data_IF_128143583631
#
_entry.id   IF_128143583631
#
_cell.length_a   1.000
_cell.length_b   1.000
_cell.length_c   1.000
_cell.angle_alpha   90.00
_cell.angle_beta   90.00
_cell.angle_gamma   90.00
#
_symmetry.space_group_name_H-M   'P 1'
#
loop_
_entity.id
_entity.type
_entity.pdbx_description
1 polymer ?
#
# COMPACT_ATOMS: atom_id res chain seq x y z
N UNK A 1 14.81 -68.30 14.46
CA UNK A 1 15.79 -67.38 14.14
C UNK A 1 15.33 -66.41 13.17
N UNK A 2 15.16 -65.56 13.14
CA UNK A 2 14.48 -64.38 12.16
C UNK A 2 15.29 -63.07 11.51
N UNK A 3 15.66 -62.82 10.33
CA UNK A 3 16.55 -62.22 9.82
C UNK A 3 16.73 -60.36 10.30
N UNK A 4 17.57 -60.02 10.76
CA UNK A 4 17.15 -58.83 11.01
C UNK A 4 17.35 -57.59 9.73
N UNK A 5 16.60 -57.03 9.13
CA UNK A 5 17.14 -55.93 8.06
C UNK A 5 17.01 -55.19 8.96
N UNK A 6 18.77 -54.38 8.29
CA UNK A 6 18.90 -53.13 8.81
C UNK A 6 18.32 -52.03 8.54
N UNK A 7 17.14 -51.04 8.84
CA UNK A 7 16.23 -50.50 8.15
C UNK A 7 17.89 -48.90 7.93
N UNK A 8 17.86 -48.42 6.85
CA UNK A 8 18.81 -47.09 6.82
C UNK A 8 17.86 -45.92 7.13
N UNK A 9 18.07 -45.59 8.47
CA UNK A 9 17.31 -43.99 8.52
C UNK A 9 17.85 -42.97 7.65
N UNK A 10 17.75 -42.37 6.63
CA UNK A 10 18.69 -41.20 6.06
C UNK A 10 17.53 -40.09 6.97
N UNK A 11 18.25 -39.40 7.41
CA UNK A 11 17.95 -38.64 8.39
C UNK A 11 17.79 -37.18 7.39
N UNK A 12 16.63 -37.42 7.05
CA UNK A 12 15.85 -35.80 5.97
C UNK A 12 16.06 -34.42 6.97
N UNK A 13 17.39 -33.75 7.26
CA UNK A 13 17.31 -32.43 7.03
C UNK A 13 16.58 -31.78 6.82
N UNK A 14 15.42 -31.50 7.73
CA UNK A 14 14.14 -30.24 7.25
C UNK A 14 15.01 -29.01 7.58
N UNK A 15 15.26 -28.48 6.71
CA UNK A 15 15.76 -27.02 6.75
C UNK A 15 14.07 -26.04 7.48
N UNK A 16 14.63 -25.10 8.43
CA UNK A 16 13.30 -24.59 8.65
C UNK A 16 13.27 -23.77 7.02
N UNK A 17 11.34 -23.75 6.82
CA UNK A 17 11.33 -22.32 5.46
C UNK A 17 11.68 -21.12 6.40
N UNK A 18 12.49 -20.33 6.20
CA UNK A 18 12.68 -18.76 6.85
C UNK A 18 11.51 -17.96 6.46
N UNK A 19 10.36 -18.22 6.85
CA UNK A 19 8.96 -17.52 6.78
C UNK A 19 9.82 -16.05 7.08
N UNK A 20 10.02 -15.53 6.30
CA UNK A 20 10.69 -13.88 6.62
C UNK A 20 9.27 -13.04 5.71
N UNK A 21 8.43 -12.47 7.19
CA UNK A 21 7.70 -11.56 7.21
C UNK A 21 8.08 -10.09 8.35
N UNK A 22 8.12 -9.20 8.43
CA UNK A 22 7.70 -8.33 7.19
C UNK A 22 7.07 -6.70 7.78
N UNK A 23 7.94 -5.68 7.67
CA UNK A 23 7.17 -4.26 8.34
C UNK A 23 6.29 -3.63 8.10
N UNK A 24 4.61 -3.58 8.45
CA UNK A 24 3.57 -2.87 7.73
C UNK A 24 3.90 -1.58 7.49
N UNK A 25 3.99 -1.23 6.19
CA UNK A 25 4.10 -0.27 5.48
C UNK A 25 2.99 0.40 4.72
N UNK A 26 2.58 1.72 4.28
CA UNK A 26 1.33 1.38 3.34
C UNK A 26 2.37 2.15 2.10
N UNK A 27 2.06 0.85 0.83
CA UNK A 27 2.39 1.49 -0.45
C UNK A 27 1.46 2.53 -1.15
N UNK A 28 1.96 3.32 -1.58
CA UNK A 28 1.27 4.80 -1.69
C UNK A 28 1.35 4.98 -3.84
N UNK A 29 0.81 5.15 -4.58
CA UNK A 29 0.96 5.52 -5.68
C UNK A 29 1.39 6.61 -5.47
N UNK A 30 2.24 7.47 -6.42
CA UNK A 30 2.81 8.39 -6.92
C UNK A 30 1.94 9.05 -8.23
N UNK A 31 0.82 9.04 -8.65
CA UNK A 31 0.05 8.66 -10.01
C UNK A 31 0.79 9.51 -10.51
N UNK A 32 1.41 10.95 -10.67
CA UNK A 32 2.01 11.78 -12.09
C UNK A 32 3.13 11.47 -12.00
N UNK A 33 4.14 10.71 -10.85
CA UNK A 33 5.36 10.50 -11.33
C UNK A 33 5.60 9.05 -11.88
N UNK A 34 5.10 8.12 -12.03
CA UNK A 34 4.26 6.74 -12.94
C UNK A 34 5.41 5.61 -11.63
N UNK A 35 5.12 6.17 -10.19
CA UNK A 35 6.02 5.34 -9.24
C UNK A 35 5.22 4.67 -8.08
N UNK A 36 5.02 4.45 -7.30
CA UNK A 36 5.25 3.45 -5.71
C UNK A 36 5.79 3.54 -4.90
N UNK A 37 5.58 4.46 -4.17
CA UNK A 37 6.69 4.33 -2.74
C UNK A 37 5.97 3.44 -1.80
N UNK A 38 7.53 2.94 -0.76
CA UNK A 38 6.60 2.51 0.43
C UNK A 38 6.81 3.58 1.66
N UNK A 39 6.03 3.86 2.25
CA UNK A 39 5.86 4.36 3.47
C UNK A 39 5.72 3.57 4.84
N UNK A 40 6.31 4.43 5.87
CA UNK A 40 6.11 3.81 7.12
C UNK A 40 5.10 4.06 7.67
N UNK A 41 4.15 2.78 7.92
CA UNK A 41 2.94 3.43 8.81
C UNK A 41 2.13 4.21 10.05
N UNK A 42 3.36 4.18 10.70
CA UNK A 42 3.19 5.08 11.82
C UNK A 42 3.80 6.26 11.48
N UNK A 43 4.84 6.86 10.73
CA UNK A 43 5.55 7.57 10.63
C UNK A 43 5.49 8.81 9.31
N UNK A 44 4.78 7.89 8.62
CA UNK A 44 4.96 8.35 6.96
C UNK A 44 6.06 8.89 6.05
N UNK A 45 7.32 8.38 6.62
CA UNK A 45 8.60 8.32 5.79
C UNK A 45 8.38 7.50 5.05
N UNK A 46 9.51 7.92 4.01
CA UNK A 46 9.52 7.12 2.87
C UNK A 46 10.66 6.05 2.79
N UNK A 47 10.41 4.70 3.06
CA UNK A 47 11.31 3.56 2.75
C UNK A 47 12.44 3.75 2.43
N UNK A 48 13.47 4.54 2.68
CA UNK A 48 14.62 4.36 1.83
C UNK A 48 15.15 3.12 1.23
N UNK A 49 15.26 3.67 -0.26
CA UNK A 49 16.34 2.65 -1.39
C UNK A 49 14.90 1.66 -2.04
N UNK A 50 13.75 1.49 -1.51
CA UNK A 50 12.47 0.73 -1.83
C UNK A 50 11.86 1.75 -3.29
N UNK A 51 11.40 1.52 -4.56
CA UNK A 51 10.51 2.14 -5.29
C UNK A 51 10.07 1.32 -6.33
N UNK A 52 8.92 1.24 -6.45
CA UNK A 52 8.39 0.66 -8.24
C UNK A 52 8.58 1.50 -9.48
N UNK A 53 9.51 1.92 -10.22
CA UNK A 53 9.36 2.52 -11.14
C UNK A 53 8.49 1.86 -12.54
N UNK A 54 7.10 2.46 -12.50
CA UNK A 54 6.17 1.91 -13.36
C UNK A 54 6.10 3.08 -14.98
N UNK A 55 7.10 3.63 -15.02
CA UNK A 55 6.96 4.71 -15.96
C UNK A 55 7.32 4.21 -17.42
N UNK A 56 7.73 2.70 -17.36
CA UNK A 56 7.78 2.18 -18.70
C UNK A 56 6.76 1.86 -19.75
N UNK A 57 5.50 2.05 -19.09
CA UNK A 57 4.25 2.23 -20.07
C UNK A 57 3.75 4.06 -20.30
N UNK A 58 4.09 4.65 -19.51
CA UNK A 58 3.61 6.27 -19.87
C UNK A 58 2.46 6.60 -19.13
N UNK A 59 1.48 5.74 -18.60
CA UNK A 59 0.40 6.21 -18.15
C UNK A 59 0.57 6.69 -16.43
N UNK A 60 -0.65 7.56 -16.00
CA UNK A 60 -0.53 7.46 -14.78
C UNK A 60 -0.96 6.14 -13.80
N UNK A 61 -0.70 6.54 -12.42
CA UNK A 61 -1.11 5.36 -11.89
C UNK A 61 -2.35 5.48 -10.99
N UNK A 62 -3.37 4.92 -10.95
CA UNK A 62 -4.65 4.68 -10.55
C UNK A 62 -5.02 3.57 -9.70
N UNK A 63 -4.46 3.00 -9.11
CA UNK A 63 -4.97 1.63 -8.67
C UNK A 63 -3.26 0.67 -8.44
N UNK A 64 -3.31 0.42 -7.09
CA UNK A 64 -2.35 -0.85 -6.40
C UNK A 64 -3.56 -1.92 -5.13
N UNK A 65 -2.21 -2.96 -5.52
CA UNK A 65 -3.11 -4.08 -4.69
C UNK A 65 -2.14 -5.14 -4.73
N UNK A 66 -1.87 -5.79 -3.88
CA UNK A 66 -0.96 -7.16 -3.26
C UNK A 66 -1.53 -8.17 -2.63
N UNK A 67 -0.99 -9.10 -3.32
CA UNK A 67 -1.60 -11.11 -3.08
C UNK A 67 -0.43 -10.94 -2.21
N UNK A 68 -0.87 -12.69 -1.29
CA UNK A 68 -0.73 -13.17 -0.20
C UNK A 68 1.39 -13.74 -0.58
N UNK A 69 0.87 -13.80 -2.06
CA UNK A 69 2.17 -14.64 -2.47
C UNK A 69 3.12 -13.24 -2.51
N UNK A 70 3.04 -11.97 -2.24
CA UNK A 70 4.30 -10.54 -2.62
C UNK A 70 4.11 -10.58 -4.21
N UNK A 71 2.95 -10.52 -5.10
CA UNK A 71 3.13 -9.48 -6.15
C UNK A 71 2.15 -7.92 -6.21
N UNK A 72 2.96 -7.26 -6.54
CA UNK A 72 2.15 -6.09 -6.41
C UNK A 72 1.46 -5.89 -7.91
N UNK A 73 0.10 -5.36 -7.91
CA UNK A 73 -0.30 -5.50 -8.90
C UNK A 73 -0.86 -3.82 -8.89
N UNK A 74 -0.50 -3.54 -10.39
CA UNK A 74 -0.63 -1.63 -10.63
C UNK A 74 -1.69 -1.43 -11.65
N UNK A 75 -2.21 -0.46 -12.00
CA UNK A 75 -3.16 0.00 -12.63
C UNK A 75 -2.61 1.35 -13.46
N UNK A 76 -2.73 1.31 -15.03
CA UNK A 76 -1.84 2.45 -15.35
C UNK A 76 -3.25 2.98 -16.78
N UNK A 77 -4.31 3.96 -15.48
CA UNK A 77 -5.76 4.20 -16.65
C UNK A 77 -5.04 4.46 -17.58
N UNK A 78 -4.58 5.55 -18.46
CA UNK A 78 -4.46 5.96 -19.76
C UNK A 78 -3.76 4.95 -20.99
N UNK A 79 -3.18 3.36 -20.13
CA UNK A 79 -2.60 2.70 -20.97
C UNK A 79 -3.51 1.33 -21.21
N UNK A 80 -4.81 1.26 -20.56
CA UNK A 80 -5.82 0.13 -20.33
C UNK A 80 -4.89 -1.24 -19.57
N UNK A 81 -3.48 -0.99 -19.38
CA UNK A 81 -2.81 -1.98 -18.74
C UNK A 81 -3.00 -1.63 -17.31
N UNK A 82 -2.47 -3.57 -16.93
CA UNK A 82 -1.97 -3.99 -15.58
C UNK A 82 -0.59 -4.46 -15.76
N UNK A 83 0.05 -4.01 -14.44
CA UNK A 83 1.42 -4.30 -14.41
C UNK A 83 1.20 -5.24 -13.29
N UNK A 84 2.73 -6.18 -13.33
CA UNK A 84 3.37 -6.79 -11.95
C UNK A 84 4.21 -6.31 -11.61
N UNK A 85 4.59 -6.87 -10.20
CA UNK A 85 6.02 -6.17 -9.70
C UNK A 85 5.77 -7.07 -8.59
N UNK A 86 6.80 -7.08 -7.80
CA UNK A 86 7.65 -8.53 -6.71
C UNK A 86 7.78 -7.37 -5.53
N UNK A 87 6.83 -7.85 -4.46
CA UNK A 87 6.56 -6.87 -3.13
C UNK A 87 8.36 -6.59 -2.63
N UNK A 88 9.31 -7.24 -2.65
CA UNK A 88 10.33 -7.38 -1.77
C UNK A 88 11.56 -6.52 -2.22
N UNK A 89 11.61 -6.51 -3.51
CA UNK A 89 12.48 -5.89 -4.36
C UNK A 89 12.01 -4.88 -4.81
N UNK A 90 10.70 -4.24 -5.31
CA UNK A 90 10.01 -3.32 -6.39
C UNK A 90 10.58 -4.11 -7.83
N UNK A 91 10.73 -5.10 -8.31
CA UNK A 91 11.50 -5.29 -9.40
C UNK A 91 10.21 -5.76 -10.49
N UNK A 92 10.30 -5.42 -11.59
CA UNK A 92 9.25 -5.67 -12.70
C UNK A 92 9.07 -7.67 -13.04
N UNK A 93 8.12 -8.29 -12.46
CA UNK A 93 7.94 -9.72 -12.65
C UNK A 93 7.26 -9.93 -14.32
N UNK A 94 8.30 -10.66 -14.82
CA UNK A 94 8.20 -11.08 -16.74
C UNK A 94 8.38 -9.75 -17.42
N UNK A 95 8.87 -8.65 -16.99
CA UNK A 95 8.81 -7.60 -17.66
C UNK A 95 8.43 -6.41 -17.65
N UNK A 96 7.00 -6.60 -16.32
CA UNK A 96 5.89 -5.62 -15.45
C UNK A 96 4.87 -5.46 -16.12
N UNK A 97 4.62 -6.11 -17.54
CA UNK A 97 3.14 -6.37 -17.99
C UNK A 97 2.89 -7.02 -17.72
N UNK A 98 1.30 -7.74 -17.24
CA UNK A 98 0.63 -8.59 -16.68
C UNK A 98 -0.61 -8.59 -17.59
N UNK A 99 -2.00 -7.71 -17.75
CA UNK A 99 -2.73 -7.56 -18.46
C UNK A 99 -3.07 -6.43 -19.39
N UNK A 100 -4.32 -6.64 -19.95
CA UNK A 100 -4.82 -5.39 -20.55
C UNK A 100 -6.25 -5.55 -20.22
N UNK A 101 -7.27 -4.32 -19.65
CA UNK A 101 -8.38 -4.56 -20.05
C UNK A 101 -9.04 -4.51 -21.58
N UNK A 102 -10.25 -5.11 -21.34
CA UNK A 102 -10.66 -5.16 -22.82
C UNK A 102 -11.55 -3.50 -22.70
N UNK A 103 -11.33 -3.47 -23.94
CA UNK A 103 -11.94 -2.09 -24.48
C UNK A 103 -13.72 -2.07 -24.13
N UNK A 104 -13.84 -0.89 -24.03
CA UNK A 104 -15.40 -0.50 -23.63
C UNK A 104 -16.36 -0.65 -25.10
N UNK A 105 -17.22 -1.35 -25.30
CA UNK A 105 -18.24 -1.46 -26.28
C UNK A 105 -18.14 0.13 -26.87
N UNK A 106 -18.52 0.79 -27.70
CA UNK A 106 -18.92 2.02 -28.94
C UNK A 106 -20.39 2.35 -27.71
N UNK A 107 -20.51 3.60 -27.71
CA UNK A 107 -21.52 4.15 -27.13
C UNK A 107 -22.80 3.96 -27.80
N UNK A 108 -23.03 3.81 -29.49
CA UNK A 108 -23.38 3.66 -30.41
C UNK A 108 -23.15 2.52 -31.08
N UNK A 109 -24.77 1.61 -32.36
CA UNK A 109 -23.93 0.58 -32.04
C UNK A 109 -23.38 0.86 -33.62
N UNK A 110 -22.20 0.27 -34.36
CA UNK A 110 -21.26 -0.04 -35.14
C UNK A 110 -20.33 1.64 -34.85
N UNK A 111 -20.19 2.04 -34.06
CA UNK A 111 -19.06 3.06 -33.60
C UNK A 111 -17.72 1.85 -32.93
N UNK A 112 -16.79 2.84 -32.84
CA UNK A 112 -15.70 2.57 -32.71
C UNK A 112 -15.61 2.04 -30.98
N UNK A 113 -14.35 1.28 -30.53
CA UNK A 113 -14.69 0.96 -29.44
C UNK A 113 -13.48 1.83 -28.32
N UNK A 114 -14.23 1.88 -27.24
CA UNK A 114 -13.63 3.05 -26.06
C UNK A 114 -12.45 2.41 -25.49
N UNK A 115 -11.60 3.22 -25.48
CA UNK A 115 -10.20 2.58 -24.78
C UNK A 115 -10.37 2.85 -23.47
N UNK A 116 -9.95 1.34 -22.60
CA UNK A 116 -10.33 1.14 -21.15
C UNK A 116 -9.67 1.91 -20.56
N UNK A 117 -10.00 2.42 -19.16
CA UNK A 117 -9.03 2.84 -18.70
C UNK A 117 -9.43 2.69 -16.95
N UNK A 118 -8.38 1.66 -16.70
CA UNK A 118 -8.31 0.75 -15.37
C UNK A 118 -8.15 1.72 -13.81
N UNK A 119 -9.10 2.02 -13.30
CA UNK A 119 -9.05 2.85 -11.91
C UNK A 119 -8.41 2.01 -10.95
N UNK A 120 -9.72 1.79 -9.75
CA UNK A 120 -9.29 0.96 -8.53
C UNK A 120 -8.83 -0.60 -9.14
N UNK A 121 -8.08 -1.50 -8.54
CA UNK A 121 -7.58 -2.94 -8.33
C UNK A 121 -7.61 -3.47 -6.90
N UNK A 122 -7.73 -4.64 -6.93
CA UNK A 122 -8.65 -5.33 -5.02
C UNK A 122 -7.86 -6.59 -5.44
N UNK A 123 -7.70 -7.49 -4.90
CA UNK A 123 -7.58 -9.08 -4.51
C UNK A 123 -8.98 -9.32 -3.44
N UNK A 124 -9.79 -10.19 -4.58
CA UNK A 124 -11.19 -10.59 -3.96
C UNK A 124 -10.34 -11.60 -3.00
N UNK A 125 -11.45 -12.07 -1.57
CA UNK A 125 -11.72 -13.32 -0.65
C UNK A 125 -11.68 -14.42 -1.54
N UNK A 126 -11.84 -14.72 -2.46
CA UNK A 126 -12.28 -15.55 -3.59
C UNK A 126 -10.08 -16.25 -4.43
N UNK A 127 -9.50 -15.39 -3.80
CA UNK A 127 -8.14 -14.75 -4.50
C UNK A 127 -7.93 -14.16 -5.73
N UNK A 128 -8.86 -13.60 -6.75
CA UNK A 128 -8.64 -13.17 -7.82
C UNK A 128 -8.60 -11.64 -7.56
N UNK A 129 -7.90 -11.24 -9.12
CA UNK A 129 -7.75 -10.03 -8.98
C UNK A 129 -9.04 -9.04 -9.71
N UNK A 130 -9.42 -8.34 -9.35
CA UNK A 130 -10.78 -7.28 -9.77
C UNK A 130 -10.54 -6.03 -10.01
N UNK A 131 -10.51 -5.24 -11.14
CA UNK A 131 -10.26 -4.26 -11.36
C UNK A 131 -11.38 -3.47 -12.37
N UNK A 132 -11.70 -2.30 -11.66
CA UNK A 132 -12.37 -1.58 -12.40
C UNK A 132 -12.22 -0.63 -13.80
N UNK A 133 -13.36 -0.31 -14.39
CA UNK A 133 -12.98 0.93 -15.30
C UNK A 133 -13.42 2.04 -15.55
N UNK A 134 -12.73 2.73 -14.92
CA UNK A 134 -12.95 4.41 -14.74
C UNK A 134 -13.36 5.19 -15.51
N UNK A 135 -13.41 4.91 -17.31
CA UNK A 135 -13.70 5.21 -17.83
C UNK A 135 -15.11 4.70 -18.32
N UNK A 136 -15.15 3.16 -18.27
CA UNK A 136 -16.03 2.44 -18.37
C UNK A 136 -17.17 2.06 -17.55
N UNK A 137 -17.86 1.03 -17.92
CA UNK A 137 -19.11 0.46 -17.07
C UNK A 137 -19.14 -0.74 -16.13
N UNK A 138 -17.43 -0.91 -16.17
CA UNK A 138 -17.80 -2.26 -15.34
C UNK A 138 -16.54 -2.76 -14.96
N UNK A 139 -17.19 -3.84 -13.78
CA UNK A 139 -16.20 -4.66 -13.30
C UNK A 139 -15.02 -5.83 -13.74
N UNK A 140 -14.08 -6.07 -14.01
CA UNK A 140 -13.16 -7.38 -14.61
C UNK A 140 -12.44 -8.08 -13.67
N UNK A 141 -12.67 -9.20 -13.90
CA UNK A 141 -11.75 -10.34 -13.22
C UNK A 141 -10.76 -11.37 -13.17
N UNK A 142 -9.71 -10.96 -13.14
CA UNK A 142 -8.50 -11.98 -13.44
C UNK A 142 -7.84 -12.65 -12.69
N UNK A 143 -7.36 -13.86 -13.40
CA UNK A 143 -6.31 -14.91 -12.38
C UNK A 143 -4.88 -14.56 -12.34
N UNK A 144 -4.30 -14.41 -10.70
CA UNK A 144 -3.11 -13.79 -10.43
C UNK A 144 -2.12 -14.27 -10.84
N UNK A 145 -2.42 -15.70 -11.28
CA UNK A 145 -1.60 -16.81 -11.26
C UNK A 145 -0.77 -17.01 -13.00
N UNK A 146 -1.76 -15.82 -14.47
CA UNK A 146 -1.54 -16.02 -15.26
C UNK A 146 -2.05 -15.26 -16.25
N UNK A 147 -2.63 -13.72 -15.44
CA UNK A 147 -3.28 -12.70 -16.35
C UNK A 147 -4.27 -12.93 -17.02
N UNK A 148 -4.81 -14.48 -17.06
CA UNK A 148 -6.18 -14.25 -17.64
C UNK A 148 -7.43 -13.84 -17.81
N UNK A 149 -8.28 -12.95 -18.52
CA UNK A 149 -9.51 -12.86 -17.55
C UNK A 149 -10.22 -14.25 -17.85
N UNK A 150 -10.65 -13.84 -16.11
CA UNK A 150 -11.81 -14.49 -16.06
C UNK A 150 -13.37 -14.62 -16.33
N UNK A 151 -13.87 -13.38 -16.33
CA UNK A 151 -14.86 -12.66 -16.11
C UNK A 151 -15.17 -11.57 -15.96
N UNK A 152 -16.38 -10.34 -16.51
CA UNK A 152 -16.83 -9.28 -16.17
C UNK A 152 -17.69 -9.47 -15.00
N UNK A 153 -17.71 -9.27 -14.03
CA UNK A 153 -18.90 -9.88 -13.04
C UNK A 153 -20.07 -8.75 -12.46
N UNK A 154 -19.44 -7.71 -13.28
CA UNK A 154 -20.23 -6.23 -13.25
C UNK A 154 -20.41 -5.27 -14.35
N UNK A 155 -21.23 -5.04 -15.00
CA UNK A 155 -21.56 -4.01 -16.15
C UNK A 155 -22.76 -3.24 -16.39
N UNK A 156 -22.45 -2.30 -16.44
CA UNK A 156 -23.65 -0.82 -16.61
C UNK A 156 -23.40 -0.28 -15.33
N UNK A 157 -22.84 0.11 -15.01
CA UNK A 157 -21.81 1.26 -13.71
C UNK A 157 -21.59 2.28 -14.89
N UNK A 158 -21.70 3.63 -14.55
CA UNK A 158 -20.80 4.69 -15.15
C UNK A 158 -19.37 5.45 -14.33
N UNK A 159 -18.53 4.74 -14.69
CA UNK A 159 -17.10 4.85 -14.26
C UNK A 159 -17.04 3.87 -13.13
N UNK A 160 -15.86 3.28 -12.70
CA UNK A 160 -15.85 2.46 -11.62
C UNK A 160 -14.59 3.20 -11.06
N UNK A 161 -15.33 3.88 -9.42
CA UNK A 161 -14.32 4.24 -8.53
C UNK A 161 -13.55 3.72 -7.86
N UNK A 162 -14.21 2.80 -6.35
CA UNK A 162 -13.31 2.16 -5.48
C UNK A 162 -13.94 0.83 -5.63
N UNK A 163 -13.34 -0.31 -4.88
CA UNK A 163 -13.77 -1.96 -4.91
C UNK A 163 -13.84 -2.52 -3.07
N UNK A 164 -14.55 -2.79 -2.92
CA UNK A 164 -14.37 -3.51 -1.66
C UNK A 164 -15.20 -4.68 -1.37
N UNK A 165 -14.80 -6.06 -0.58
CA UNK A 165 -15.46 -7.00 -0.14
C UNK A 165 -16.20 -7.10 1.00
N UNK A 166 -17.47 -7.51 1.06
CA UNK A 166 -18.09 -8.08 2.58
C UNK A 166 -17.47 -9.64 2.89
N UNK A 167 -17.76 -9.52 4.35
CA UNK A 167 -16.84 -11.06 5.07
C UNK A 167 -17.93 -12.04 4.46
N UNK A 168 -18.98 -12.06 3.76
CA UNK A 168 -19.39 -13.17 2.64
C UNK A 168 -18.45 -13.01 1.32
N UNK A 169 -18.27 -12.27 1.01
CA UNK A 169 -17.66 -12.30 -0.34
C UNK A 169 -18.14 -11.01 -1.50
N UNK A 170 -19.49 -11.10 -0.91
CA UNK A 170 -19.79 -9.96 -1.44
C UNK A 170 -19.63 -9.11 -2.39
N UNK A 171 -19.22 -8.55 -3.33
CA UNK A 171 -18.29 -7.50 -4.04
C UNK A 171 -19.02 -5.98 -4.04
N UNK A 172 -18.58 -5.10 -3.49
CA UNK A 172 -19.32 -3.88 -3.39
C UNK A 172 -18.33 -2.45 -4.44
N UNK A 173 -18.99 -1.99 -5.11
CA UNK A 173 -18.64 -0.82 -6.11
C UNK A 173 -18.85 0.32 -6.44
N UNK A 174 -18.20 1.29 -6.34
CA UNK A 174 -18.74 2.76 -6.91
C UNK A 174 -19.08 3.11 -7.65
N UNK A 175 -19.99 3.82 -8.49
CA UNK A 175 -19.92 4.27 -9.51
C UNK A 175 -20.09 5.88 -9.42
N UNK A 176 -18.82 6.62 -10.37
CA UNK A 176 -18.50 7.69 -10.71
C UNK A 176 -18.06 8.45 -12.04
N UNK A 177 -19.28 9.31 -12.46
CA UNK A 177 -18.88 9.96 -13.43
C UNK A 177 -18.30 11.71 -13.16
N UNK A 178 -17.03 11.80 -14.12
CA UNK A 178 -16.57 13.07 -14.01
C UNK A 178 -16.81 14.13 -14.54
N UNK A 179 -18.11 14.05 -15.64
CA UNK A 179 -18.23 15.30 -16.13
C UNK A 179 -19.43 16.67 -15.26
N UNK A 180 -19.19 17.82 -15.69
CA UNK A 180 -19.73 19.06 -14.83
C UNK A 180 -21.14 18.98 -14.65
N UNK A 181 -21.95 18.49 -15.11
CA UNK A 181 -23.32 18.78 -14.93
C UNK A 181 -24.05 18.22 -13.68
N UNK A 182 -23.49 17.26 -12.89
CA UNK A 182 -23.34 17.22 -11.27
C UNK A 182 -24.85 16.67 -10.96
N UNK A 183 -25.55 15.68 -11.79
CA UNK A 183 -26.67 15.00 -11.58
C UNK A 183 -26.16 14.31 -10.43
N UNK A 184 -26.99 14.43 -9.07
CA UNK A 184 -26.70 13.72 -7.92
C UNK A 184 -27.09 12.21 -8.24
N UNK A 185 -28.21 11.96 -9.23
CA UNK A 185 -28.79 10.82 -9.19
C UNK A 185 -27.99 9.69 -10.29
N UNK A 186 -27.16 9.73 -10.29
CA UNK A 186 -25.92 8.45 -11.01
C UNK A 186 -24.70 8.40 -9.98
N UNK A 187 -24.47 8.77 -8.98
CA UNK A 187 -23.30 8.81 -8.58
C UNK A 187 -23.53 7.41 -7.20
N UNK A 188 -23.64 6.36 -7.62
CA UNK A 188 -23.99 5.37 -6.00
C UNK A 188 -23.05 4.29 -5.65
N UNK A 189 -23.33 3.53 -4.65
CA UNK A 189 -22.62 2.08 -4.33
C UNK A 189 -23.62 1.18 -4.67
N UNK A 190 -23.15 0.33 -5.19
CA UNK A 190 -23.75 -0.93 -5.49
C UNK A 190 -22.94 -2.30 -5.21
N UNK A 191 -23.88 -3.36 -5.28
CA UNK A 191 -23.76 -4.43 -4.41
C UNK A 191 -24.07 -5.58 -5.00
N UNK A 192 -22.71 -6.58 -5.17
CA UNK A 192 -22.94 -8.07 -6.04
C UNK A 192 -22.81 -8.05 -7.33
N UNK A 193 -22.50 -9.01 -7.77
CA UNK A 193 -22.33 -8.69 -10.10
C UNK A 193 -23.33 -8.47 -10.75
N UNK A 194 -23.92 -8.05 -11.77
CA UNK A 194 -24.93 -8.13 -12.33
C UNK A 194 -24.90 -7.01 -13.35
N UNK A 195 -25.75 -6.91 -14.25
CA UNK A 195 -25.73 -5.94 -15.64
C UNK A 195 -27.42 -5.12 -15.26
N UNK A 196 -27.57 -4.23 -15.05
CA UNK A 196 -27.16 -3.66 -14.01
C UNK A 196 -26.45 -4.41 -12.52
N UNK A 197 -25.40 -4.12 -11.39
CA UNK A 197 -25.62 -4.50 -10.28
C UNK A 197 -27.15 -4.00 -9.61
N UNK A 198 -26.93 -4.31 -8.34
CA UNK A 198 -28.10 -3.60 -7.08
C UNK A 198 -27.55 -2.41 -6.81
N UNK A 199 -27.99 -1.43 -6.59
CA UNK A 199 -27.70 0.00 -6.07
C UNK A 199 -28.31 -0.24 -4.18
N UNK A 200 -27.18 0.06 -3.46
CA UNK A 200 -27.35 -0.35 -2.21
C UNK A 200 -27.57 1.21 -1.94
N UNK A 201 -26.77 2.16 -2.33
CA UNK A 201 -26.77 3.32 -1.73
C UNK A 201 -27.90 4.44 -2.26
N UNK A 202 -29.16 5.07 -2.24
CA UNK A 202 -29.71 5.84 -2.69
C UNK A 202 -29.13 7.04 -2.72
N UNK A 203 -29.36 7.91 -3.79
CA UNK A 203 -28.44 9.38 -3.28
C UNK A 203 -29.12 10.31 -2.65
N UNK A 204 -30.26 10.56 -2.55
CA UNK A 204 -30.87 11.30 -1.33
C UNK A 204 -30.43 11.09 0.04
N UNK A 205 -29.52 10.27 0.45
CA UNK A 205 -29.42 9.27 1.54
C UNK A 205 -27.64 10.54 2.12
N UNK A 206 -27.03 10.71 1.21
CA UNK A 206 -25.70 10.75 1.41
C UNK A 206 -24.81 12.11 0.23
N UNK A 207 -25.33 12.00 -0.41
CA UNK A 207 -25.20 13.94 -1.63
C UNK A 207 -23.61 13.01 -1.63
N UNK A 208 -23.30 12.10 -2.30
CA UNK A 208 -21.58 11.86 -3.13
C UNK A 208 -21.73 12.60 -4.37
N UNK A 209 -20.20 13.60 -4.52
CA UNK A 209 -19.97 13.98 -5.57
C UNK A 209 -19.23 13.33 -5.87
N UNK A 210 -18.33 12.46 -6.20
CA UNK A 210 -17.43 11.72 -6.47
C UNK A 210 -16.82 10.49 -5.76
N UNK A 211 -17.79 9.34 -5.83
CA UNK A 211 -17.42 8.37 -4.63
C UNK A 211 -16.23 7.36 -5.37
N UNK A 212 -14.57 7.95 -4.95
CA UNK A 212 -13.58 7.15 -5.24
C UNK A 212 -13.30 6.08 -4.47
N UNK A 213 -11.83 5.93 -3.44
CA UNK A 213 -11.50 4.73 -2.62
C UNK A 213 -12.98 4.84 -1.68
N UNK A 214 -12.78 3.19 -1.50
CA UNK A 214 -13.54 2.25 -0.60
C UNK A 214 -12.76 1.53 0.21
N UNK A 215 -13.17 1.69 1.51
CA UNK A 215 -12.92 0.61 2.80
C UNK A 215 -14.20 -0.33 3.27
N UNK A 216 -13.86 -1.06 3.32
CA UNK A 216 -14.68 -1.99 3.84
C UNK A 216 -14.66 -2.21 5.12
N UNK A 217 -15.39 -2.55 6.22
CA UNK A 217 -14.55 -3.08 7.96
C UNK A 217 -15.37 -4.53 8.21
N UNK A 218 -14.87 -4.99 9.24
CA UNK A 218 -15.69 -6.24 9.63
C UNK A 218 -16.84 -6.76 9.44
N UNK A 219 -17.22 -5.40 10.15
CA UNK A 219 -18.93 -5.90 10.10
C UNK A 219 -19.43 -4.97 9.06
N UNK A 220 -19.56 -5.88 7.70
CA UNK A 220 -19.25 -4.97 6.57
C UNK A 220 -20.28 -3.51 6.56
N UNK A 221 -20.14 -2.86 7.52
CA UNK A 221 -19.69 -0.75 7.33
C UNK A 221 -18.38 -1.02 6.19
N UNK A 222 -18.94 0.08 5.75
CA UNK A 222 -18.22 0.85 4.58
C UNK A 222 -17.77 2.50 4.59
N UNK A 223 -17.17 2.95 4.11
CA UNK A 223 -16.22 4.13 3.93
C UNK A 223 -16.26 4.50 2.46
N UNK A 224 -16.32 5.98 2.59
CA UNK A 224 -15.76 6.23 0.89
C UNK A 224 -15.34 7.80 1.21
N UNK A 225 -13.80 7.99 0.25
CA UNK A 225 -13.29 8.80 0.32
C UNK A 225 -14.10 9.42 -1.30
N UNK A 226 -14.68 10.34 -0.49
CA UNK A 226 -15.72 11.34 -1.53
C UNK A 226 -14.94 12.85 -2.64
N UNK A 227 -14.32 12.52 -3.47
CA UNK A 227 -13.43 13.32 -4.24
C UNK A 227 -13.73 14.39 -4.40
N UNK A 228 -14.92 15.09 -4.39
CA UNK A 228 -15.10 15.99 -4.93
C UNK A 228 -16.29 16.83 -3.51
N UNK A 229 -16.56 15.97 -2.64
CA UNK A 229 -16.28 17.28 -1.34
C UNK A 229 -16.04 17.21 -0.25
N UNK A 230 -14.34 16.59 -0.64
CA UNK A 230 -13.56 16.54 0.94
C UNK A 230 -14.20 16.07 1.97
N UNK A 231 -14.72 15.00 2.14
CA UNK A 231 -15.30 14.15 2.88
C UNK A 231 -15.10 12.97 2.93
N UNK A 232 -14.57 12.09 3.92
CA UNK A 232 -14.54 10.52 4.01
C UNK A 232 -16.31 10.46 4.94
N UNK A 233 -17.30 9.60 3.83
CA UNK A 233 -18.53 9.43 4.28
C UNK A 233 -18.53 7.79 4.81
N UNK A 234 -19.46 7.50 5.83
CA UNK A 234 -19.68 6.64 6.56
C UNK A 234 -20.85 5.69 6.58
N UNK A 235 -20.94 4.70 5.81
CA UNK A 235 -22.57 4.12 5.86
C UNK A 235 -22.47 2.47 6.33
N UNK A 236 -23.67 1.84 6.86
CA UNK A 236 -23.93 0.83 7.69
C UNK A 236 -23.79 -0.28 6.59
N UNK A 237 -23.82 -1.41 6.70
CA UNK A 237 -23.41 -2.41 5.80
C UNK A 237 -24.97 -2.43 4.79
N UNK A 238 -26.30 -2.19 5.40
CA UNK A 238 -27.35 -2.17 4.75
C UNK A 238 -27.45 -0.86 3.71
N UNK A 239 -26.17 -0.38 3.70
CA UNK A 239 -26.00 1.03 2.60
C UNK A 239 -26.79 1.94 2.98
N UNK A 240 -27.18 2.04 4.78
CA UNK A 240 -27.66 3.58 5.15
C UNK A 240 -26.40 4.50 5.82
N UNK A 241 -26.97 5.76 5.58
CA UNK A 241 -26.26 6.70 5.72
C UNK A 241 -25.78 7.02 7.02
N UNK A 242 -24.87 6.63 7.62
CA UNK A 242 -23.95 6.47 8.79
C UNK A 242 -23.49 7.96 9.23
N UNK A 243 -23.42 8.73 8.45
CA UNK A 243 -22.39 10.00 8.70
C UNK A 243 -21.36 10.58 7.70
N UNK A 244 -20.97 11.95 7.94
CA UNK A 244 -19.66 12.37 7.27
C UNK A 244 -18.50 11.91 9.00
N UNK A 245 -17.74 10.61 8.49
CA UNK A 245 -16.64 10.44 9.28
C UNK A 245 -15.49 11.40 9.36
N UNK A 246 -15.14 12.27 8.62
CA UNK A 246 -14.10 13.08 9.10
C UNK A 246 -14.19 14.04 7.61
N UNK A 247 -14.07 14.97 7.69
CA UNK A 247 -13.56 16.02 6.83
C UNK A 247 -12.26 15.87 5.92
N UNK A 248 -11.60 16.17 4.88
CA UNK A 248 -10.63 16.46 4.21
C UNK A 248 -10.00 17.56 4.37
N UNK A 249 -9.59 18.21 5.39
CA UNK A 249 -8.53 19.41 4.96
C UNK A 249 -7.85 19.96 4.30
N UNK A 250 -8.06 21.23 3.50
CA UNK A 250 -6.78 21.46 2.50
C UNK A 250 -5.29 21.57 3.29
N UNK A 251 -4.08 21.43 2.84
CA UNK A 251 -2.94 21.77 3.54
C UNK A 251 -2.73 23.63 4.13
N UNK A 252 -2.45 23.18 5.07
CA UNK A 252 -2.55 24.88 5.78
C UNK A 252 -1.41 25.57 5.40
N UNK A 253 -0.77 25.44 4.28
CA UNK A 253 -0.07 26.21 3.44
C UNK A 253 -0.41 26.93 2.26
N UNK A 254 -1.78 26.32 2.29
CA UNK A 254 -3.00 26.67 0.53
C UNK A 254 -3.50 28.31 1.29
N UNK A 255 -3.36 29.17 0.48
CA UNK A 255 -4.37 30.12 0.55
C UNK A 255 -5.60 30.23 -0.54
N UNK A 256 -6.77 29.60 0.29
CA UNK A 256 -7.97 29.45 -0.03
C UNK A 256 -8.76 30.46 -1.03
N UNK A 257 -8.14 31.96 -0.73
CA UNK A 257 -8.71 32.87 -1.37
C UNK A 257 -7.98 33.59 -2.95
N UNK A 258 -7.06 32.48 -3.09
CA UNK A 258 -6.08 32.66 -4.59
C UNK A 258 -5.46 31.25 -4.59
N UNK A 259 -6.81 30.51 -5.01
CA UNK A 259 -6.59 29.03 -5.44
C UNK A 259 -6.44 29.59 -7.19
N UNK A 260 -4.98 28.53 -7.43
CA UNK A 260 -4.88 27.99 -9.26
C UNK A 260 -6.17 27.60 -9.46
N UNK A 261 -6.75 28.35 -10.61
CA UNK A 261 -8.03 28.73 -11.22
C UNK A 261 -7.99 27.61 -12.30
N UNK A 262 -9.53 27.01 -11.71
CA UNK A 262 -9.20 25.54 -13.07
C UNK A 262 -10.71 24.84 -12.48
N UNK A 263 -11.95 25.02 -13.22
CA UNK A 263 -13.03 24.39 -13.37
C UNK A 263 -13.82 23.41 -12.06
N UNK A 264 -13.12 22.79 -10.92
CA UNK A 264 -13.49 22.31 -9.51
C UNK A 264 -13.22 23.74 -8.76
N UNK A 265 -14.34 23.47 -7.70
CA UNK A 265 -14.23 24.52 -6.25
C UNK A 265 -12.89 23.99 -5.38
N UNK A 266 -13.30 24.73 -4.36
CA UNK A 266 -12.05 23.91 -3.26
C UNK A 266 -12.19 22.86 -3.27
N UNK A 267 -11.13 21.75 -3.77
CA UNK A 267 -11.29 20.17 -3.35
C UNK A 267 -10.02 20.42 -3.23
N UNK A 268 -9.59 18.89 -2.50
CA UNK A 268 -8.32 18.44 -1.31
C UNK A 268 -7.89 16.89 -2.60
N UNK A 269 -9.07 16.62 -2.95
CA UNK A 269 -9.22 14.98 -3.59
C UNK A 269 -8.80 14.08 -2.96
N UNK A 270 -9.87 13.88 -1.96
CA UNK A 270 -9.55 12.66 -1.14
C UNK A 270 -9.80 11.39 -2.01
N UNK A 271 -8.84 10.62 -2.28
CA UNK A 271 -8.58 9.09 -3.22
C UNK A 271 -9.11 8.10 -2.74
N UNK A 272 -7.86 7.57 -1.74
CA UNK A 272 -8.30 6.06 -1.15
C UNK A 272 -7.77 6.28 0.13
N UNK A 273 -8.08 4.75 0.82
CA UNK A 273 -8.00 4.90 2.14
C UNK A 273 -7.85 3.18 2.75
N UNK A 274 -7.07 2.92 3.73
CA UNK A 274 -7.26 1.75 4.49
C UNK A 274 -7.38 2.09 6.00
N UNK A 275 -7.88 1.06 6.68
CA UNK A 275 -7.36 1.03 8.42
C UNK A 275 -6.24 0.57 8.66
N UNK A 276 -5.67 1.06 9.54
CA UNK A 276 -4.61 0.60 10.25
C UNK A 276 -4.96 -0.50 11.12
N UNK A 277 -4.21 -1.55 11.54
CA UNK A 277 -4.24 -2.62 13.06
C UNK A 277 -4.65 -1.53 14.41
N UNK A 278 -3.81 -0.50 14.60
CA UNK A 278 -4.38 0.42 15.95
C UNK A 278 -6.06 0.83 15.36
N UNK A 279 -6.84 0.41 14.37
CA UNK A 279 -7.89 0.92 14.36
C UNK A 279 -8.10 2.03 13.58
N UNK A 280 -7.25 2.94 13.20
CA UNK A 280 -7.05 4.13 13.11
C UNK A 280 -7.17 4.49 11.21
N UNK A 281 -7.37 5.38 10.71
CA UNK A 281 -7.98 5.46 9.35
C UNK A 281 -7.14 6.10 8.65
N UNK A 282 -6.32 5.96 7.37
CA UNK A 282 -5.55 6.62 6.88
C UNK A 282 -5.80 7.10 5.67
N UNK A 283 -6.04 7.77 5.13
CA UNK A 283 -6.39 8.80 3.68
C UNK A 283 -5.12 9.07 3.18
N UNK A 284 -5.62 9.16 1.59
CA UNK A 284 -4.41 9.83 1.02
C UNK A 284 -5.22 10.96 -0.04
N UNK A 285 -4.44 11.62 -0.63
CA UNK A 285 -4.60 13.07 -1.06
C UNK A 285 -4.54 13.14 -2.72
N UNK A 286 -4.80 13.72 -3.93
CA UNK A 286 -4.18 13.87 -5.12
C UNK A 286 -3.37 15.24 -4.59
N UNK A 287 -4.34 16.01 -4.32
CA UNK A 287 -4.12 17.19 -3.90
C UNK A 287 -4.25 18.43 -4.70
N UNK A 288 -4.36 19.72 -4.19
CA UNK A 288 -4.33 20.74 -5.51
C UNK A 288 -3.63 21.19 -5.87
N UNK A 289 -3.27 20.22 -7.74
CA UNK A 289 -2.77 20.81 -8.33
C UNK A 289 -2.61 21.44 -9.10
N UNK A 290 -1.85 22.79 -8.94
CA UNK A 290 -1.14 23.83 -10.16
C UNK A 290 -0.31 23.24 -10.97
N UNK A 291 -0.12 22.05 -11.18
CA UNK A 291 1.34 21.77 -11.99
C UNK A 291 1.56 21.09 -13.52
N UNK A 292 -0.53 21.05 -13.66
CA UNK A 292 -0.65 20.94 -15.14
C UNK A 292 -1.04 22.62 -15.27
N UNK A 293 -0.54 23.61 -14.60
CA UNK A 293 -0.89 25.31 -14.79
C UNK A 293 0.83 25.96 -14.73
N UNK A 294 1.91 25.02 -14.44
CA UNK A 294 3.04 25.57 -14.05
C UNK A 294 3.66 25.93 -12.81
N UNK A 295 2.93 25.15 -12.23
CA UNK A 295 3.13 25.96 -10.16
C UNK A 295 4.37 24.89 -10.10
N UNK A 296 5.07 25.00 -9.09
CA UNK A 296 6.35 24.53 -8.38
C UNK A 296 6.08 23.19 -7.42
N UNK A 297 5.15 23.20 -7.41
CA UNK A 297 4.25 21.72 -5.90
C UNK A 297 3.22 21.44 -6.37
N UNK A 298 2.79 20.49 -5.61
CA UNK A 298 2.00 19.41 -5.36
C UNK A 298 1.46 19.44 -4.04
N UNK A 299 0.71 19.30 -3.40
CA UNK A 299 -0.29 19.18 -1.94
C UNK A 299 -1.24 17.78 -1.96
N UNK A 300 -0.28 16.67 -2.29
CA UNK A 300 -0.79 15.37 -1.85
C UNK A 300 -0.52 15.43 -0.62
N UNK A 301 -1.01 14.32 0.44
CA UNK A 301 -0.99 14.21 1.76
C UNK A 301 -1.32 12.85 1.97
N UNK A 302 -0.66 12.14 2.79
CA UNK A 302 -1.28 11.02 4.22
C UNK A 302 -1.71 11.55 4.87
N UNK A 303 -2.41 11.44 5.40
CA UNK A 303 -3.58 11.87 6.75
C UNK A 303 -3.83 10.67 7.68
N UNK A 304 -4.09 11.17 8.59
CA UNK A 304 -4.41 10.06 9.98
C UNK A 304 -5.47 10.52 11.20
N UNK A 305 -6.84 9.85 10.65
CA UNK A 305 -7.64 10.10 11.28
C UNK A 305 -7.92 8.68 12.78
N UNK A 306 -8.24 8.84 13.67
CA UNK A 306 -8.45 8.51 14.90
C UNK A 306 -9.84 7.25 14.41
N UNK A 307 -10.23 6.89 15.46
CA UNK A 307 -11.42 5.61 15.04
C UNK A 307 -12.78 6.64 15.29
N UNK A 308 -12.81 7.66 15.94
CA UNK A 308 -13.81 8.18 15.78
C UNK A 308 -13.97 9.39 14.64
N UNK A 309 -12.65 9.98 13.73
CA UNK A 309 -13.10 10.73 12.51
C UNK A 309 -12.12 11.62 13.23
N UNK A 310 -11.38 12.29 13.86
CA UNK A 310 -10.66 13.09 14.41
C UNK A 310 -9.55 13.27 13.48
N UNK A 311 -9.17 14.16 13.13
CA UNK A 311 -7.67 14.57 12.41
C UNK A 311 -6.30 14.16 13.48
N UNK A 312 -5.69 13.11 14.00
CA UNK A 312 -4.31 12.43 14.97
C UNK A 312 -3.69 13.71 14.55
N UNK A 313 -3.20 13.70 12.88
CA UNK A 313 -1.71 13.88 12.05
C UNK A 313 -1.78 14.06 10.66
N UNK A 314 -1.33 14.81 10.07
CA UNK A 314 -0.38 15.19 8.60
C UNK A 314 0.75 13.89 8.29
N UNK A 315 0.81 12.99 8.21
CA UNK A 315 1.93 12.15 8.52
C UNK A 315 2.84 12.15 6.99
N UNK A 316 2.69 12.65 6.17
CA UNK A 316 3.15 12.91 5.29
C UNK A 316 2.48 14.54 4.09
N UNK A 317 3.11 15.54 3.77
CA UNK A 317 2.83 16.77 3.77
C UNK A 317 3.61 17.34 2.12
N UNK A 318 2.56 17.84 1.10
CA UNK A 318 4.13 18.45 -0.11
C UNK A 318 4.27 17.22 -0.73
N UNK A 319 3.36 16.36 -1.21
CA UNK A 319 3.85 14.97 -1.77
C UNK A 319 2.97 15.44 -3.56
N UNK A 320 3.57 14.99 -4.07
CA UNK A 320 2.98 14.33 -5.52
C UNK A 320 1.56 13.49 -5.21
N UNK A 321 1.03 13.70 -6.05
CA UNK A 321 -0.45 13.23 -5.93
C UNK A 321 -0.68 11.84 -5.17
N UNK A 322 -1.09 11.55 -4.08
CA UNK A 322 -1.31 10.19 -3.88
C UNK A 322 -2.56 9.49 -3.98
N UNK A 323 -2.36 8.56 -5.08
CA UNK A 323 -4.12 8.23 -5.83
C UNK A 323 -4.18 6.76 -5.09
N UNK A 324 -3.85 6.15 -5.14
CA UNK A 324 -4.39 5.04 -4.30
C UNK A 324 -2.92 4.32 -3.25
N UNK A 325 -3.84 3.32 -2.36
CA UNK A 325 -2.85 2.89 -1.70
C UNK A 325 -2.94 1.28 -0.76
N UNK A 326 -2.18 0.61 -0.70
CA UNK A 326 -2.51 -0.56 0.13
C UNK A 326 -1.36 -1.01 1.57
N UNK A 327 -2.24 -1.34 2.48
CA UNK A 327 -1.06 -2.04 3.78
C UNK A 327 -0.70 -3.12 3.21
N UNK A 328 1.24 -2.88 3.30
CA UNK A 328 1.86 -4.35 2.56
C UNK A 328 2.89 -4.67 4.15
N UNK A 329 2.62 -5.66 4.30
CA UNK A 329 4.06 -6.49 5.32
C UNK A 329 5.20 -5.53 4.76
N UNK A 330 6.06 -4.87 5.26
CA UNK A 330 7.51 -3.92 5.19
C UNK A 330 8.48 -4.56 5.02
N UNK A 331 9.53 -4.23 5.13
CA UNK A 331 10.91 -4.63 4.72
C UNK A 331 11.50 -4.84 6.40
N UNK A 332 11.73 -6.06 6.68
CA UNK A 332 12.62 -7.03 8.10
C UNK A 332 13.79 -7.43 6.93
N UNK A 333 14.60 -6.57 6.59
CA UNK A 333 16.27 -7.61 6.02
C UNK A 333 16.58 -7.44 7.07
N UNK A 334 17.27 -7.02 8.15
CA UNK A 334 18.09 -7.16 9.40
C UNK A 334 16.90 -7.24 10.42
N UNK A 335 17.05 -8.25 11.32
CA UNK A 335 16.86 -8.54 12.67
C UNK A 335 16.88 -7.48 13.73
N UNK A 336 16.00 -6.60 14.29
CA UNK A 336 16.61 -5.49 14.72
C UNK A 336 16.96 -4.43 14.57
N UNK A 337 16.77 -4.55 12.84
CA UNK A 337 16.78 -3.03 12.24
C UNK A 337 15.65 -2.66 12.11
N UNK A 338 15.29 -1.13 13.24
CA UNK A 338 13.84 -1.02 13.09
C UNK A 338 13.84 0.26 12.75
N UNK A 339 14.83 1.21 12.26
CA UNK A 339 14.90 2.68 11.37
C UNK A 339 15.15 2.29 9.91
N UNK A 340 15.23 0.87 9.33
CA UNK A 340 15.75 0.40 8.64
C UNK A 340 16.59 1.40 7.72
N UNK A 341 17.75 1.23 8.08
CA UNK A 341 18.56 1.95 7.50
C UNK A 341 19.92 1.11 7.65
N UNK A 342 20.17 -0.05 7.55
CA UNK A 342 20.63 -1.32 7.10
C UNK A 342 21.95 -1.48 8.36
N UNK A 343 21.88 -0.93 9.10
CA UNK A 343 22.50 -0.86 10.51
C UNK A 343 21.37 -1.65 11.87
N UNK A 344 22.10 -2.33 12.99
CA UNK A 344 21.20 -2.25 14.12
C UNK A 344 21.89 -1.71 15.70
N UNK A 345 21.81 -0.88 15.84
CA UNK A 345 22.31 0.20 16.38
C UNK A 345 21.06 1.26 17.54
N UNK A 346 21.51 2.27 18.20
CA UNK A 346 20.97 3.21 19.11
C UNK A 346 20.00 3.81 18.45
N UNK A 347 19.60 3.75 17.32
CA UNK A 347 19.06 4.52 16.32
C UNK A 347 17.54 3.83 16.21
N UNK A 348 17.38 2.46 15.94
CA UNK A 348 16.99 1.46 16.39
C UNK A 348 15.99 1.58 17.85
N UNK A 349 16.89 1.75 18.58
CA UNK A 349 16.17 1.72 20.24
C UNK A 349 15.62 2.90 20.42
N UNK A 350 15.98 4.02 19.51
CA UNK A 350 14.74 4.89 19.20
C UNK A 350 13.81 5.05 19.17
N UNK A 351 13.50 4.18 17.63
CA UNK A 351 12.06 3.65 16.96
C UNK A 351 11.23 2.90 17.71
N UNK A 352 12.40 2.26 18.88
CA UNK A 352 10.98 0.76 19.69
C UNK A 352 10.71 1.48 20.20
N UNK A 353 11.71 2.25 21.33
CA UNK A 353 10.66 2.99 22.46
C UNK A 353 10.23 4.00 21.99
N UNK A 354 9.75 4.62 21.04
CA UNK A 354 8.85 5.48 20.47
C UNK A 354 7.56 4.48 20.15
N UNK A 355 7.79 3.19 19.64
CA UNK A 355 6.69 2.34 19.26
C UNK A 355 6.07 1.44 20.32
N UNK A 356 7.24 1.41 21.53
CA UNK A 356 6.20 0.52 22.94
C UNK A 356 4.85 0.86 23.26
N UNK A 357 4.58 -0.71 23.33
CA UNK A 357 2.72 -0.58 23.68
C UNK A 357 1.95 -0.66 22.32
N UNK A 358 2.50 -0.10 21.30
CA UNK A 358 1.40 -0.07 20.18
C UNK A 358 1.17 -1.38 19.28
N UNK A 359 -0.16 -1.18 18.72
CA UNK A 359 -0.22 -2.90 17.67
C UNK A 359 -0.14 -2.28 16.59
N UNK A 360 0.50 -3.51 15.64
CA UNK A 360 1.02 -2.92 14.59
C UNK A 360 0.62 -4.20 13.48
N UNK A 361 0.83 -3.65 12.40
CA UNK A 361 0.75 -5.16 11.74
C UNK A 361 1.41 -6.09 11.97
N UNK A 362 1.79 -7.50 11.80
CA UNK A 362 2.56 -8.51 12.64
C UNK A 362 3.65 -8.46 11.64
N UNK A 363 5.40 -8.29 12.31
CA UNK A 363 6.56 -7.96 11.86
C UNK A 363 6.75 -6.45 11.95
N UNK A 364 5.32 -5.54 11.96
CA UNK A 364 6.14 -3.96 11.81
C UNK A 364 6.88 -2.58 12.78
N UNK A 365 7.21 -1.96 12.69
CA UNK A 365 8.33 -1.18 12.94
C UNK A 365 8.98 -1.92 13.97
N UNK A 366 8.68 -1.96 15.26
CA UNK A 366 9.57 -2.25 15.89
C UNK A 366 8.96 -3.73 16.60
N UNK A 367 8.45 -4.09 16.17
CA UNK A 367 7.67 -5.76 16.43
C UNK A 367 8.34 -6.57 15.34
N UNK A 368 9.56 -7.00 16.46
CA UNK A 368 10.50 -7.99 15.40
C UNK A 368 10.05 -9.46 15.39
N UNK A 369 9.60 -9.65 16.85
CA UNK A 369 8.78 -11.15 17.17
C UNK A 369 7.70 -11.60 15.91
N UNK A 370 6.94 -10.98 15.49
CA UNK A 370 5.65 -10.78 14.45
C UNK A 370 4.41 -11.08 15.49
N UNK A 371 3.96 -10.67 16.82
CA UNK A 371 2.68 -10.97 17.36
C UNK A 371 1.67 -9.95 16.90
N UNK A 372 2.14 -9.05 16.25
CA UNK A 372 1.30 -7.95 16.31
C UNK A 372 1.65 -6.61 17.00
N UNK A 373 2.29 -6.57 18.41
CA UNK A 373 2.47 -5.31 19.88
C UNK A 373 4.05 -5.84 20.06
N UNK A 374 4.23 -4.28 19.72
CA UNK A 374 5.94 -3.59 20.15
C UNK A 374 5.71 -3.65 21.65
N UNK A 375 6.44 -5.06 21.75
CA UNK A 375 6.81 -4.99 23.25
C UNK A 375 8.26 -5.52 23.90
N UNK A 376 8.41 -5.86 24.99
CA UNK A 376 9.56 -6.21 25.32
C UNK A 376 10.51 -7.78 24.96
N UNK A 377 9.70 -8.52 24.37
CA UNK A 377 10.08 -9.41 23.07
C UNK A 377 10.80 -8.86 22.08
N UNK A 378 10.36 -7.79 21.31
CA UNK A 378 11.26 -7.34 20.40
C UNK A 378 12.70 -6.59 20.65
N UNK A 379 12.43 -6.03 21.82
CA UNK A 379 13.68 -5.22 22.91
C UNK A 379 14.71 -6.12 22.84
N UNK A 380 14.20 -7.64 23.12
CA UNK A 380 15.46 -9.10 22.97
C UNK A 380 15.73 -9.26 21.40
N UNK A 381 15.28 -9.56 20.93
CA UNK A 381 15.50 -9.24 19.20
C UNK A 381 16.76 -8.28 19.12
N UNK A 382 16.26 -6.71 19.28
CA UNK A 382 17.26 -6.09 18.87
C UNK A 382 18.76 -6.11 19.78
N UNK A 383 18.52 -6.40 21.09
CA UNK A 383 19.46 -6.28 22.07
C UNK A 383 20.50 -7.76 21.50
N UNK A 384 19.97 -8.79 20.93
CA UNK A 384 20.85 -10.03 21.01
C UNK A 384 21.57 -9.60 19.43
N UNK A 385 20.93 -9.32 18.49
CA UNK A 385 21.70 -8.36 17.47
C UNK A 385 22.40 -7.37 17.12
N UNK A 386 22.11 -6.56 17.99
CA UNK A 386 23.17 -5.03 18.19
C UNK A 386 24.92 -5.88 18.74
N UNK A 387 24.31 -6.66 19.88
CA UNK A 387 25.62 -7.48 20.46
C UNK A 387 26.28 -8.06 19.28
N UNK A 388 25.35 -8.77 18.89
CA UNK A 388 26.44 -9.56 17.19
C UNK A 388 27.15 -9.12 16.78
N UNK A 389 26.66 -7.61 15.89
CA UNK A 389 27.46 -6.69 15.18
C UNK A 389 28.63 -5.93 15.92
N UNK A 390 28.18 -5.63 16.86
CA UNK A 390 29.62 -5.05 17.59
C UNK A 390 30.70 -6.65 17.78
N UNK A 391 30.31 -8.01 18.12
CA UNK A 391 31.63 -8.96 17.63
C UNK A 391 32.03 -8.69 16.84
N UNK A 392 31.96 -8.34 15.74
CA UNK A 392 32.43 -8.65 14.18
C UNK A 392 33.40 -7.13 14.21
N UNK A 393 33.33 -6.65 14.89
CA UNK A 393 33.98 -5.01 15.04
C UNK A 393 35.39 -5.36 15.73
N UNK A 394 35.54 -6.89 16.65
CA UNK A 394 36.45 -6.92 17.32
C UNK A 394 37.77 -7.66 15.66
N UNK A 395 38.68 -6.37 15.85
CA UNK A 395 40.06 -6.50 14.60
C UNK A 395 40.93 -7.53 14.89
N UNK A 396 41.14 -8.23 13.76
CA UNK A 396 42.20 -9.89 13.38
C UNK A 396 43.49 -8.45 14.27
N UNK A 397 43.91 -9.33 15.50
CA UNK A 397 45.22 -8.77 16.27
C UNK A 397 46.44 -9.07 15.35
N UNK A 398 47.63 -8.25 15.00
CA UNK A 398 48.76 -7.70 14.19
C UNK A 398 49.53 -8.02 15.25
N UNK A 399 49.17 -7.16 16.60
CA UNK A 399 49.93 -6.98 17.52
C UNK A 399 50.94 -8.39 18.43
N UNK A 400 50.04 -9.25 19.04
CA UNK A 400 50.39 -10.36 19.27
C UNK A 400 51.96 -10.56 18.13
N UNK A 401 51.92 -10.79 17.24
CA UNK A 401 53.37 -12.04 16.46
C UNK A 401 54.15 -10.63 16.42
N UNK A 402 54.09 -9.40 16.18
CA UNK A 402 55.01 -8.39 16.40
C UNK A 402 55.65 -8.32 17.53
N UNK A 403 55.03 -8.71 18.60
CA UNK A 403 55.69 -8.51 19.92
C UNK A 403 56.26 -9.78 20.41
N UNK A 404 55.99 -10.84 20.09
CA UNK A 404 56.78 -12.36 20.20
C UNK A 404 58.21 -12.18 19.51
N UNK A 405 58.06 -11.70 17.77
CA UNK A 405 59.04 -11.64 16.97
C UNK A 405 59.99 -10.32 17.56
N UNK A 406 59.61 -10.14 18.26
CA UNK A 406 60.26 -8.62 19.03
C UNK A 406 61.08 -9.20 20.15
N UNK A 407 60.07 -9.53 20.96
CA UNK A 407 60.96 -10.77 22.13
C UNK A 407 62.17 -11.75 21.52
N UNK A 408 62.02 -12.61 20.57
CA UNK A 408 63.05 -13.39 20.39
C UNK A 408 64.33 -12.45 19.57
N UNK A 409 63.58 -11.66 19.01
CA UNK A 409 64.66 -10.90 18.29
C UNK A 409 65.98 -9.90 19.64
N UNK A 410 65.01 -9.85 20.56
CA UNK A 410 65.97 -9.00 21.51
C UNK A 410 66.68 -9.66 22.41
N UNK A 411 66.57 -11.12 22.21
CA UNK A 411 67.07 -12.37 23.18
C UNK A 411 68.34 -12.80 22.43
N UNK A 412 68.58 -12.67 21.05
CA UNK A 412 69.12 -12.95 20.43
C UNK A 412 70.35 -12.29 19.85
N UNK A 413 70.86 -11.18 20.40
CA UNK A 413 71.49 -9.94 20.26
C UNK A 413 72.60 -9.98 21.34
N UNK A 414 74.42 -10.35 20.89
CA UNK A 414 75.38 -10.56 21.67
C UNK A 414 75.28 -9.36 22.77
N UNK A 415 75.51 -9.36 24.28
CA UNK A 415 75.92 -8.91 25.05
C UNK A 415 77.48 -8.29 24.34
N UNK A 416 77.75 -6.69 24.29
CA UNK A 416 79.16 -6.23 23.94
C UNK A 416 79.47 -5.75 25.69
N UNK A 417 80.50 -6.32 25.73
CA UNK A 417 81.30 -6.05 27.18
C UNK A 417 82.09 -5.17 26.51
#
# INVERSE_FOLDING_TARGET
MRTAVRCCCIALLAFPLVSTRATADVLVTRTFEGRVVRMDELTGEVTPGWEIDATMLGGLLSGVAVSDAGVVYITSGFTGSILQFDLATGAPINGGYFAQLPDNPPAEEGGEPIAASPGTIKIGPDGMLYVGDNAGTRVHRYNPADGSLVDTPVDGLIGVGGLGFRADGTLLSTSFFPEQDQVPDQNAVYVGAGTPPTKLVDESASTLFGPNGMLVNDDDSFMIADLFSNRIVSFTADGTYAGDFAAIPFPDSVDLNNLPTGSFGPVNFGSDLVRTPEGDVLAVTLGISSVFQGADQNYGELLRYDAAGDLVERMAIGQSPLGAMTLVPGLVDVAGDYNRDGLVDEADYAAWRAAYGRRVTPFSNADGNGDGLIDAADYTLWRDNAAAGVALSAAPEPAAFVLLAAAVAGAALPRRR
#
